data_IF_351561104997
#
_entry.id   IF_351561104997
#
_cell.length_a   1.000
_cell.length_b   1.000
_cell.length_c   1.000
_cell.angle_alpha   90.00
_cell.angle_beta   90.00
_cell.angle_gamma   90.00
#
_symmetry.space_group_name_H-M   'P 1'
#
loop_
_entity.id
_entity.type
_entity.pdbx_description
1 polymer ?
#
# COMPACT_ATOMS: atom_id res chain seq x y z
N UNK A 1 -37.67 -25.82 -85.03
CA UNK A 1 -36.86 -24.72 -84.36
C UNK A 1 -36.60 -24.61 -82.84
N UNK A 2 -35.82 -25.25 -82.39
CA UNK A 2 -35.35 -25.40 -80.70
C UNK A 2 -34.54 -24.44 -79.91
N UNK A 3 -34.86 -23.25 -79.37
CA UNK A 3 -34.43 -22.43 -78.58
C UNK A 3 -34.23 -22.68 -77.24
N UNK A 4 -32.63 -23.13 -77.28
CA UNK A 4 -31.92 -23.12 -75.79
C UNK A 4 -32.10 -21.91 -75.33
N UNK A 5 -32.35 -21.75 -73.79
CA UNK A 5 -32.22 -20.66 -72.67
C UNK A 5 -30.92 -21.48 -72.20
N UNK A 6 -29.72 -20.66 -72.08
CA UNK A 6 -28.56 -21.13 -70.97
C UNK A 6 -29.13 -20.25 -69.62
N UNK A 7 -29.40 -20.48 -68.64
CA UNK A 7 -29.20 -20.08 -66.83
C UNK A 7 -28.17 -20.21 -66.71
N UNK A 8 -27.68 -18.90 -66.56
CA UNK A 8 -26.27 -18.40 -65.75
C UNK A 8 -26.75 -18.54 -64.47
N UNK A 9 -26.07 -19.42 -63.84
CA UNK A 9 -25.87 -19.50 -62.35
C UNK A 9 -24.80 -18.70 -61.85
N UNK A 10 -25.36 -16.96 -61.49
CA UNK A 10 -24.31 -16.37 -61.31
C UNK A 10 -23.95 -16.55 -59.27
N UNK A 11 -23.36 -17.12 -58.93
CA UNK A 11 -22.60 -17.94 -57.93
C UNK A 11 -22.21 -16.07 -56.87
N UNK A 12 -22.94 -15.65 -56.05
CA UNK A 12 -22.80 -14.47 -55.03
C UNK A 12 -21.70 -15.03 -54.23
N UNK A 13 -20.45 -15.34 -54.25
CA UNK A 13 -18.88 -15.41 -53.12
C UNK A 13 -19.27 -13.95 -52.62
N UNK A 14 -19.71 -12.81 -52.77
CA UNK A 14 -19.35 -12.16 -52.01
C UNK A 14 -20.27 -11.58 -50.85
N UNK A 15 -20.82 -12.58 -49.95
CA UNK A 15 -21.52 -12.49 -48.89
C UNK A 15 -20.95 -13.06 -47.48
N UNK A 16 -20.17 -13.82 -47.78
CA UNK A 16 -19.83 -14.48 -46.34
C UNK A 16 -18.55 -13.67 -46.21
N UNK A 17 -17.54 -13.35 -47.09
CA UNK A 17 -16.19 -12.63 -46.46
C UNK A 17 -16.68 -11.16 -45.80
N UNK A 18 -17.87 -10.24 -46.36
CA UNK A 18 -18.00 -9.13 -45.70
C UNK A 18 -18.64 -9.36 -44.67
N UNK A 19 -19.49 -10.64 -44.29
CA UNK A 19 -20.41 -10.69 -43.01
C UNK A 19 -19.05 -10.93 -42.19
N UNK A 20 -18.36 -11.71 -41.88
CA UNK A 20 -17.28 -12.36 -41.50
C UNK A 20 -16.42 -11.19 -41.00
N UNK A 21 -15.97 -10.10 -41.84
CA UNK A 21 -14.90 -8.82 -42.02
C UNK A 21 -16.28 -7.87 -41.14
N UNK A 22 -17.68 -7.70 -40.99
CA UNK A 22 -18.14 -7.28 -40.00
C UNK A 22 -18.26 -7.67 -38.46
N UNK A 23 -18.19 -8.93 -38.89
CA UNK A 23 -18.16 -9.42 -37.54
C UNK A 23 -16.72 -9.24 -36.53
N UNK A 24 -15.83 -9.32 -37.34
CA UNK A 24 -14.68 -9.24 -36.59
C UNK A 24 -14.41 -7.81 -36.27
N UNK A 25 -14.90 -7.02 -36.83
CA UNK A 25 -14.78 -5.58 -36.65
C UNK A 25 -15.82 -5.21 -35.26
N UNK A 26 -16.64 -5.59 -35.25
CA UNK A 26 -17.81 -5.49 -34.51
C UNK A 26 -17.28 -6.56 -32.69
N UNK A 27 -16.49 -7.96 -33.04
CA UNK A 27 -15.60 -8.32 -31.70
C UNK A 27 -14.32 -7.15 -31.53
N UNK A 28 -14.03 -6.87 -32.41
CA UNK A 28 -12.30 -6.03 -32.23
C UNK A 28 -13.24 -4.52 -31.47
N UNK A 29 -14.57 -3.92 -31.50
CA UNK A 29 -14.65 -2.71 -31.17
C UNK A 29 -15.37 -3.29 -29.98
N UNK A 30 -15.97 -3.96 -29.77
CA UNK A 30 -16.59 -4.55 -28.21
C UNK A 30 -15.02 -4.79 -27.55
N UNK A 31 -14.14 -5.14 -27.70
CA UNK A 31 -12.70 -5.87 -26.75
C UNK A 31 -12.19 -4.18 -26.72
N UNK A 32 -12.08 -3.21 -27.89
CA UNK A 32 -11.61 -2.31 -27.05
C UNK A 32 -12.31 -1.18 -26.33
N UNK A 33 -13.56 -0.97 -26.42
CA UNK A 33 -14.61 -0.45 -25.28
C UNK A 33 -14.21 -1.45 -23.99
N UNK A 34 -14.34 -2.85 -23.77
CA UNK A 34 -14.06 -3.19 -22.94
C UNK A 34 -12.68 -3.01 -22.57
N UNK A 35 -11.93 -2.65 -23.22
CA UNK A 35 -10.34 -2.37 -22.36
C UNK A 35 -10.37 -1.04 -22.21
N UNK A 36 -11.00 0.19 -22.87
CA UNK A 36 -11.21 1.40 -22.32
C UNK A 36 -11.82 1.95 -21.00
N UNK A 37 -12.79 0.37 -20.92
CA UNK A 37 -13.48 0.79 -19.54
C UNK A 37 -12.79 0.24 -18.11
N UNK A 38 -12.10 -0.75 -18.61
CA UNK A 38 -11.49 -1.32 -17.68
C UNK A 38 -10.06 -0.31 -17.54
N UNK A 39 -9.29 0.26 -17.83
CA UNK A 39 -8.99 1.17 -17.74
C UNK A 39 -9.19 2.49 -17.02
N UNK A 40 -10.46 3.10 -17.85
CA UNK A 40 -11.04 3.98 -16.49
C UNK A 40 -11.55 3.89 -15.45
N UNK A 41 -11.74 2.01 -15.42
CA UNK A 41 -12.45 1.95 -13.71
C UNK A 41 -10.61 1.76 -12.99
N UNK A 42 -9.80 1.52 -13.66
CA UNK A 42 -8.49 1.13 -12.98
C UNK A 42 -8.12 2.64 -12.77
N UNK A 43 -8.18 3.59 -13.79
CA UNK A 43 -7.53 5.07 -13.73
C UNK A 43 -8.49 5.81 -12.33
N UNK A 44 -9.51 5.45 -12.26
CA UNK A 44 -10.67 6.62 -11.11
C UNK A 44 -11.08 5.72 -10.25
N UNK A 45 -11.26 4.19 -10.11
CA UNK A 45 -11.72 3.59 -9.04
C UNK A 45 -11.25 2.65 -8.10
N UNK A 46 -9.70 2.25 -8.44
CA UNK A 46 -8.93 2.07 -7.89
C UNK A 46 -7.72 0.39 -8.44
N UNK A 47 -6.83 0.13 -7.47
CA UNK A 47 -5.90 -0.81 -7.75
C UNK A 47 -6.20 -2.12 -6.88
N UNK A 48 -5.62 -2.74 -7.58
CA UNK A 48 -5.69 -4.51 -6.57
C UNK A 48 -4.11 -4.58 -6.28
N UNK A 49 -4.04 -5.17 -5.45
CA UNK A 49 -2.17 -4.89 -5.01
C UNK A 49 -2.24 -6.43 -4.01
N UNK A 50 -1.53 -7.48 -4.64
CA UNK A 50 -1.33 -9.17 -3.69
C UNK A 50 0.29 -8.18 -2.60
N UNK A 51 -0.27 -8.65 -1.30
CA UNK A 51 0.42 -8.54 -0.21
C UNK A 51 1.81 -9.52 -0.13
N UNK A 52 2.62 -9.33 -0.27
CA UNK A 52 3.83 -10.45 0.09
C UNK A 52 4.68 -10.79 1.29
N UNK A 53 4.08 -9.75 2.52
CA UNK A 53 4.82 -9.43 3.70
C UNK A 53 3.55 -10.16 4.60
N UNK A 54 4.14 -10.51 6.19
CA UNK A 54 3.41 -10.61 7.20
C UNK A 54 3.25 -9.27 8.14
N UNK A 55 3.51 -8.05 7.68
CA UNK A 55 3.70 -6.88 8.11
C UNK A 55 2.41 -6.17 8.59
N UNK A 56 0.96 -6.74 8.52
CA UNK A 56 0.28 -6.31 8.60
C UNK A 56 -0.86 -7.31 9.13
N UNK A 57 0.15 -8.95 9.39
CA UNK A 57 -0.95 -9.90 9.84
C UNK A 57 -2.12 -9.93 10.73
N UNK A 58 -2.91 -10.37 10.59
CA UNK A 58 -4.21 -10.64 11.72
C UNK A 58 -5.21 -9.59 10.86
N UNK A 59 -4.61 -8.49 10.38
CA UNK A 59 -5.12 -7.51 9.78
C UNK A 59 -5.33 -8.02 8.10
N UNK A 60 -4.24 -8.04 7.74
CA UNK A 60 -4.22 -8.87 6.37
C UNK A 60 -3.12 -9.35 6.46
N UNK A 61 -3.11 -10.92 5.45
CA UNK A 61 -2.62 -11.61 5.59
C UNK A 61 -1.82 -12.02 4.66
N UNK A 62 -0.73 -12.65 4.02
CA UNK A 62 0.37 -12.72 3.37
C UNK A 62 -0.96 -13.85 1.93
N UNK A 63 -0.47 -13.31 0.71
CA UNK A 63 -0.95 -13.59 -0.48
C UNK A 63 -2.53 -13.01 -0.66
N UNK A 64 -3.09 -12.20 0.41
CA UNK A 64 -4.31 -11.68 0.32
C UNK A 64 -4.15 -10.31 -1.01
N UNK A 65 -5.33 -9.87 -1.75
CA UNK A 65 -5.59 -9.10 -2.94
C UNK A 65 -6.22 -8.08 -1.69
N UNK A 66 -6.01 -7.17 -1.99
CA UNK A 66 -6.32 -5.65 -1.50
C UNK A 66 -6.48 -4.63 -2.50
N UNK A 67 -7.95 -4.23 -2.30
CA UNK A 67 -8.35 -3.33 -3.10
C UNK A 67 -8.12 -1.42 -2.31
N UNK A 68 -7.31 -1.00 -3.08
CA UNK A 68 -6.73 0.86 -2.78
C UNK A 68 -7.65 1.68 -3.59
N UNK A 69 -8.35 2.66 -2.97
CA UNK A 69 -9.41 3.30 -4.05
C UNK A 69 -8.76 4.59 -4.21
N UNK A 70 -8.49 5.02 -5.46
CA UNK A 70 -8.15 6.81 -6.15
C UNK A 70 -9.86 6.83 -5.91
N UNK A 71 -9.57 8.52 -6.53
CA UNK A 71 -8.56 9.14 -5.41
C UNK A 71 -9.17 9.37 -4.06
N UNK A 72 -9.26 9.05 -2.82
CA UNK A 72 -9.45 9.34 -1.73
C UNK A 72 -8.66 9.89 -0.51
N UNK A 73 -9.18 10.40 0.13
CA UNK A 73 -8.56 11.06 1.04
C UNK A 73 -8.69 10.49 2.52
N UNK A 74 -7.49 9.97 2.85
CA UNK A 74 -7.27 9.35 3.89
C UNK A 74 -6.77 10.00 5.39
N UNK A 75 -6.67 9.24 6.27
CA UNK A 75 -6.84 9.69 7.72
C UNK A 75 -5.99 8.94 8.69
N UNK A 76 -5.38 9.53 10.07
CA UNK A 76 -4.83 8.75 11.05
C UNK A 76 -5.84 7.34 11.08
N UNK A 77 -4.94 6.17 11.08
CA UNK A 77 -5.85 5.03 11.70
C UNK A 77 -5.96 4.20 9.91
N UNK A 78 -6.09 4.62 8.78
CA UNK A 78 -6.32 3.98 7.54
C UNK A 78 -5.31 3.86 7.27
N UNK A 79 -5.47 2.69 6.43
CA UNK A 79 -4.27 1.15 6.22
C UNK A 79 -3.99 2.02 4.42
N UNK A 80 -2.52 2.59 4.42
CA UNK A 80 -2.30 2.81 2.53
C UNK A 80 -1.72 2.40 2.39
N UNK A 81 -1.40 2.18 0.79
CA UNK A 81 -0.35 1.32 -0.20
C UNK A 81 0.30 2.43 -0.84
N UNK A 82 1.84 2.67 -0.52
CA UNK A 82 2.26 3.89 -1.20
C UNK A 82 3.62 3.05 -1.97
N UNK A 83 4.06 3.80 -2.64
CA UNK A 83 5.42 3.60 -3.35
C UNK A 83 6.48 3.75 -2.40
N UNK A 84 7.88 2.93 -2.33
CA UNK A 84 8.76 2.51 -2.33
C UNK A 84 9.46 3.73 -2.39
N UNK A 85 9.42 4.74 -2.34
CA UNK A 85 10.67 5.96 -2.66
C UNK A 85 11.57 6.20 -1.86
N UNK A 86 11.72 5.46 -0.19
CA UNK A 86 12.73 5.39 0.64
C UNK A 86 13.35 4.34 0.60
N UNK A 87 13.20 3.49 -0.18
CA UNK A 87 14.16 1.75 -0.95
C UNK A 87 14.32 1.81 0.04
N UNK A 88 13.07 1.10 1.39
CA UNK A 88 13.01 0.22 2.39
C UNK A 88 13.24 -1.29 2.17
N UNK A 89 13.08 -1.58 1.11
CA UNK A 89 13.01 -2.94 0.39
C UNK A 89 14.41 -3.05 -0.62
N UNK A 90 15.04 -2.19 -0.39
CA UNK A 90 16.53 -2.55 -0.38
C UNK A 90 16.81 -2.59 -2.08
N UNK A 91 17.06 -3.49 -2.97
CA UNK A 91 17.25 -3.63 -4.23
C UNK A 91 16.11 -3.61 -5.10
N UNK A 92 16.35 -2.77 -6.57
CA UNK A 92 15.04 -2.88 -7.17
C UNK A 92 14.76 -4.27 -7.60
N UNK A 93 13.29 -4.73 -7.42
CA UNK A 93 12.33 -5.35 -8.22
C UNK A 93 12.67 -6.13 -9.55
N UNK A 94 13.06 -7.34 -9.57
CA UNK A 94 13.44 -7.65 -10.72
C UNK A 94 12.56 -7.31 -11.99
N UNK A 95 12.57 -6.42 -13.26
CA UNK A 95 11.85 -6.26 -14.20
C UNK A 95 11.07 -7.24 -14.57
N UNK A 96 9.79 -7.27 -15.10
CA UNK A 96 9.20 -8.27 -15.49
C UNK A 96 9.05 -8.27 -17.08
N UNK A 97 9.33 -8.90 -17.98
CA UNK A 97 8.81 -8.97 -19.45
C UNK A 97 7.72 -7.93 -19.66
N UNK A 98 7.70 -7.23 -20.99
CA UNK A 98 6.86 -6.54 -21.83
C UNK A 98 5.51 -7.09 -21.78
N UNK A 99 5.21 -8.54 -21.90
CA UNK A 99 4.08 -8.84 -21.72
C UNK A 99 3.42 -8.89 -20.60
N UNK A 100 4.29 -9.14 -19.50
CA UNK A 100 4.03 -9.30 -17.93
C UNK A 100 3.42 -7.76 -17.91
N UNK A 101 4.37 -6.52 -18.24
CA UNK A 101 3.82 -5.12 -17.89
C UNK A 101 2.84 -4.97 -18.44
N UNK A 102 2.18 -5.28 -20.06
CA UNK A 102 0.94 -4.92 -20.38
C UNK A 102 -0.36 -5.76 -19.80
N UNK A 103 0.16 -7.31 -19.65
CA UNK A 103 -1.23 -7.27 -18.58
C UNK A 103 -1.33 -7.49 -16.87
N UNK A 104 -0.46 -6.55 -16.49
CA UNK A 104 -0.57 -5.67 -15.46
C UNK A 104 -1.53 -4.40 -15.49
N UNK A 105 -0.90 -3.78 -17.02
CA UNK A 105 -1.55 -2.34 -17.31
C UNK A 105 -2.99 -2.91 -18.07
N UNK A 106 -3.50 -3.76 -18.48
CA UNK A 106 -4.86 -3.93 -19.10
C UNK A 106 -5.48 -4.72 -17.32
N UNK A 107 -5.10 -5.23 -16.24
CA UNK A 107 -5.43 -5.73 -15.13
C UNK A 107 -5.76 -7.07 -15.10
N UNK A 108 -5.48 -8.07 -16.48
CA UNK A 108 -5.12 -9.24 -16.15
C UNK A 108 -4.71 -10.30 -15.48
N UNK A 109 -3.45 -9.04 -14.84
CA UNK A 109 -2.58 -9.73 -13.97
C UNK A 109 -2.54 -8.34 -12.56
N UNK A 110 -2.51 -8.74 -11.71
CA UNK A 110 -2.20 -7.85 -10.16
C UNK A 110 -0.92 -7.41 -10.26
N UNK A 111 -1.50 -6.22 -10.36
CA UNK A 111 0.31 -5.58 -9.88
C UNK A 111 1.09 -5.95 -8.64
N UNK A 112 2.38 -7.05 -8.92
CA UNK A 112 3.28 -7.27 -8.06
C UNK A 112 4.29 -7.14 -8.10
N UNK A 113 4.44 -5.65 -8.65
CA UNK A 113 5.62 -5.14 -8.72
C UNK A 113 6.09 -4.73 -7.61
N UNK A 114 7.19 -4.69 -6.81
CA UNK A 114 7.76 -5.04 -5.51
C UNK A 114 7.83 -3.81 -4.88
N UNK A 115 7.81 -2.70 -5.81
CA UNK A 115 7.90 -1.17 -5.20
C UNK A 115 6.62 -0.73 -4.69
N UNK A 116 5.66 -1.49 -4.03
CA UNK A 116 4.40 -1.07 -3.41
C UNK A 116 4.62 -1.54 -1.85
N UNK A 117 4.10 -0.49 -0.93
CA UNK A 117 4.51 -0.99 0.66
C UNK A 117 2.78 -1.22 0.77
N UNK A 118 2.75 -1.61 2.26
CA UNK A 118 1.02 -1.31 2.47
C UNK A 118 1.58 -1.00 4.49
N UNK A 119 0.68 -0.15 4.73
CA UNK A 119 0.70 -0.05 6.31
C UNK A 119 -0.26 0.90 6.83
N UNK A 120 -0.43 1.06 7.79
CA UNK A 120 -1.35 1.78 8.93
C UNK A 120 -0.39 3.28 9.00
N UNK A 121 -1.26 4.41 8.79
CA UNK A 121 -0.99 5.80 9.06
C UNK A 121 -1.00 5.96 10.56
N UNK A 122 -0.16 6.42 11.11
CA UNK A 122 -0.06 6.70 12.59
C UNK A 122 0.07 8.23 12.93
N UNK A 123 0.93 9.02 11.80
CA UNK A 123 0.77 10.23 12.26
C UNK A 123 0.76 11.09 10.91
N UNK A 124 -0.30 12.11 10.78
CA UNK A 124 -0.15 13.26 9.74
C UNK A 124 0.74 14.05 9.83
N UNK A 125 0.76 15.23 8.54
CA UNK A 125 1.36 16.43 8.97
C UNK A 125 1.39 16.83 10.20
N UNK A 126 2.47 17.42 10.33
CA UNK A 126 2.06 18.38 12.21
C UNK A 126 1.88 17.20 13.18
N UNK A 127 1.25 16.21 12.74
CA UNK A 127 1.44 15.30 14.60
C UNK A 127 2.70 15.18 15.03
N UNK A 128 2.58 14.97 16.38
CA UNK A 128 3.67 14.27 17.11
C UNK A 128 3.58 13.01 17.81
N UNK A 129 4.25 12.30 16.88
CA UNK A 129 4.12 10.43 17.15
C UNK A 129 5.22 10.29 18.30
N UNK A 130 4.88 9.52 19.28
CA UNK A 130 6.01 9.18 20.41
C UNK A 130 5.49 7.85 20.71
N UNK A 131 6.71 6.96 21.07
CA UNK A 131 6.66 5.81 22.42
C UNK A 131 7.19 5.51 22.72
N UNK A 132 7.53 5.21 24.26
CA UNK A 132 6.22 4.77 24.73
C UNK A 132 5.71 4.98 26.00
N UNK A 133 4.96 5.96 26.08
CA UNK A 133 4.02 6.68 27.29
C UNK A 133 3.97 5.61 28.66
N UNK A 134 3.21 5.79 29.28
CA UNK A 134 2.26 5.31 30.34
C UNK A 134 1.43 3.89 30.14
N UNK A 135 2.42 2.52 30.75
CA UNK A 135 1.79 1.35 30.18
C UNK A 135 2.00 1.29 29.09
N UNK A 136 3.25 1.74 28.47
CA UNK A 136 4.01 1.37 26.85
C UNK A 136 3.42 1.50 25.53
N UNK A 137 1.70 2.44 25.69
CA UNK A 137 1.03 2.73 24.71
C UNK A 137 1.80 3.99 23.75
N UNK A 138 1.63 3.90 22.58
CA UNK A 138 1.74 4.84 21.60
C UNK A 138 0.89 6.04 21.87
N UNK A 139 1.18 6.93 21.47
CA UNK A 139 0.61 8.46 21.43
C UNK A 139 1.02 8.83 20.22
N UNK A 140 -0.25 9.95 19.83
CA UNK A 140 -0.16 11.13 18.60
C UNK A 140 -0.98 12.11 19.34
N UNK A 141 -0.35 13.18 19.42
CA UNK A 141 -0.78 14.57 19.90
C UNK A 141 -0.66 14.56 21.56
N UNK A 142 0.10 13.54 22.10
CA UNK A 142 -0.38 13.27 23.23
C UNK A 142 -1.26 12.91 23.71
N UNK A 143 -2.33 11.98 22.93
CA UNK A 143 -3.13 11.28 22.89
C UNK A 143 -2.75 9.79 23.38
N UNK A 144 -2.83 8.86 24.14
CA UNK A 144 -2.46 7.81 24.39
C UNK A 144 -3.28 7.02 23.24
N UNK A 145 -2.89 5.95 22.66
CA UNK A 145 -3.46 5.30 21.31
C UNK A 145 -3.69 3.48 21.92
N UNK A 146 -4.99 3.34 22.03
CA UNK A 146 -5.60 1.90 22.23
C UNK A 146 -5.29 1.10 21.19
N UNK A 147 -4.59 0.40 20.97
CA UNK A 147 -4.38 -0.08 19.51
C UNK A 147 -4.70 -1.45 19.86
N UNK A 148 -5.29 -2.07 20.71
CA UNK A 148 -5.38 -3.83 20.85
C UNK A 148 -6.91 -4.67 19.58
N UNK A 149 -7.51 -3.34 19.23
CA UNK A 149 -8.46 -3.62 17.67
C UNK A 149 -7.08 -4.22 16.57
N UNK A 150 -6.33 -4.24 16.28
CA UNK A 150 -5.68 -4.32 15.00
C UNK A 150 -4.24 -4.68 15.52
N UNK A 151 -3.77 -4.62 16.67
CA UNK A 151 -2.02 -4.96 16.84
C UNK A 151 -2.14 -6.52 16.71
N UNK A 152 -0.96 -7.27 16.20
CA UNK A 152 -0.95 -8.32 16.11
C UNK A 152 -0.81 -9.22 17.37
N UNK A 153 -1.20 -10.70 17.43
CA UNK A 153 -1.42 -11.37 18.94
C UNK A 153 -0.37 -12.14 18.46
N UNK A 154 0.44 -12.42 19.57
CA UNK A 154 0.86 -13.71 19.44
C UNK A 154 0.36 -14.45 20.77
N UNK A 155 -0.22 -15.82 20.57
CA UNK A 155 -0.72 -16.52 21.76
C UNK A 155 -1.85 -15.76 22.86
N UNK A 156 -2.45 -14.67 21.74
CA UNK A 156 -4.09 -13.85 22.30
C UNK A 156 -3.49 -12.37 23.00
N UNK A 157 -1.92 -11.95 23.08
CA UNK A 157 -1.59 -10.90 23.36
C UNK A 157 -1.21 -10.45 22.65
N UNK A 158 -1.93 -8.83 22.39
CA UNK A 158 -1.09 -8.13 21.67
C UNK A 158 0.61 -7.79 21.38
N UNK A 159 1.49 -7.57 20.40
CA UNK A 159 2.67 -7.05 20.44
C UNK A 159 2.74 -5.99 21.07
N UNK A 160 4.46 -5.44 21.30
CA UNK A 160 4.46 -4.30 21.96
C UNK A 160 4.33 -3.60 20.82
N UNK A 161 4.04 -2.10 21.47
CA UNK A 161 3.54 -1.11 20.48
C UNK A 161 5.36 -0.81 19.31
N UNK A 162 6.14 -0.97 20.03
CA UNK A 162 7.57 -1.11 19.54
C UNK A 162 8.33 -0.71 20.60
N UNK A 163 9.51 -1.34 19.94
CA UNK A 163 10.60 -1.86 20.82
C UNK A 163 11.64 -0.88 21.14
N UNK A 164 11.39 0.19 20.25
CA UNK A 164 12.03 1.77 20.38
C UNK A 164 11.43 2.46 20.82
N UNK A 165 12.00 3.66 22.16
CA UNK A 165 11.23 4.56 22.19
C UNK A 165 11.62 5.64 21.90
N UNK A 166 10.72 6.64 20.94
CA UNK A 166 10.93 7.33 20.13
C UNK A 166 10.04 8.70 20.12
N UNK A 167 10.32 10.09 19.72
CA UNK A 167 9.32 11.02 19.26
C UNK A 167 9.80 11.76 17.84
N UNK A 168 8.91 11.55 17.46
CA UNK A 168 8.83 12.20 16.50
C UNK A 168 8.07 12.93 15.66
N UNK A 169 8.15 14.39 15.00
CA UNK A 169 6.82 15.21 14.54
C UNK A 169 7.18 15.18 13.28
N UNK A 170 5.97 15.10 12.45
CA UNK A 170 5.58 14.48 11.30
C UNK A 170 5.62 16.18 10.14
N UNK A 171 6.68 15.66 9.48
CA UNK A 171 6.89 17.27 8.31
C UNK A 171 5.51 17.21 7.56
N UNK A 172 5.85 18.50 6.69
CA UNK A 172 4.43 18.39 6.17
C UNK A 172 4.99 17.73 4.42
N UNK A 173 3.77 17.59 4.04
CA UNK A 173 3.27 16.63 3.26
C UNK A 173 3.94 15.24 3.22
N UNK A 174 4.03 14.78 3.86
CA UNK A 174 4.21 13.67 4.47
C UNK A 174 3.61 12.66 6.04
N UNK A 175 3.72 11.27 6.06
CA UNK A 175 2.84 10.49 6.95
C UNK A 175 3.94 9.51 7.96
N UNK A 176 3.67 9.51 8.66
CA UNK A 176 4.47 8.25 9.98
C UNK A 176 3.91 7.21 9.88
N UNK A 177 4.48 6.11 9.40
CA UNK A 177 3.63 4.82 9.03
C UNK A 177 4.23 3.72 9.58
N UNK A 178 3.84 2.52 10.20
CA UNK A 178 3.75 1.35 11.04
C UNK A 178 2.57 0.09 10.69
N UNK A 179 3.48 -0.54 10.44
CA UNK A 179 2.86 -2.29 10.24
C UNK A 179 1.75 -2.77 11.48
N UNK A 180 1.17 -3.50 11.42
CA UNK A 180 0.29 -3.84 12.38
C UNK A 180 1.21 -5.03 13.16
N UNK A 181 1.76 -5.83 12.62
CA UNK A 181 3.02 -6.96 12.75
C UNK A 181 4.21 -6.08 13.70
N UNK A 182 3.85 -5.18 14.52
CA UNK A 182 4.82 -4.14 15.33
C UNK A 182 6.27 -5.23 15.26
N UNK A 183 6.49 -6.39 15.40
CA UNK A 183 8.02 -6.78 15.83
C UNK A 183 8.36 -7.74 14.62
N UNK A 184 7.28 -7.69 13.35
CA UNK A 184 7.69 -8.13 11.96
C UNK A 184 7.47 -6.88 10.97
N UNK A 185 7.41 -5.91 11.14
CA UNK A 185 7.15 -4.90 10.01
C UNK A 185 8.45 -3.93 9.99
N UNK A 186 9.43 -3.93 9.24
CA UNK A 186 10.19 -2.85 8.74
C UNK A 186 9.33 -1.51 8.23
N UNK A 187 8.94 -0.14 9.18
CA UNK A 187 8.28 0.23 8.93
C UNK A 187 8.64 2.19 9.15
N UNK A 188 8.52 3.06 9.17
CA UNK A 188 9.12 4.52 9.62
C UNK A 188 10.03 4.29 10.78
N UNK A 189 9.88 3.66 12.02
CA UNK A 189 10.12 3.48 12.91
C UNK A 189 12.16 3.22 12.31
N UNK A 190 11.72 2.02 11.57
CA UNK A 190 13.44 1.55 11.11
C UNK A 190 14.12 2.92 10.67
N UNK A 191 13.46 3.45 10.11
CA UNK A 191 14.08 4.61 9.40
C UNK A 191 14.91 5.76 9.99
N UNK A 192 14.27 5.84 10.98
CA UNK A 192 14.57 7.37 12.10
C UNK A 192 15.94 7.47 12.18
N UNK A 193 17.34 6.86 12.08
CA UNK A 193 18.40 7.28 11.82
C UNK A 193 18.58 6.81 10.82
N UNK A 194 18.15 6.54 9.74
CA UNK A 194 18.90 6.54 8.69
C UNK A 194 19.83 7.70 8.09
N UNK A 195 20.78 7.35 7.42
CA UNK A 195 21.41 8.60 6.53
C UNK A 195 20.50 8.33 5.30
N UNK A 196 20.43 10.08 4.98
CA UNK A 196 19.66 10.68 3.76
C UNK A 196 20.55 11.46 2.68
N UNK A 197 21.10 10.53 1.88
CA UNK A 197 22.15 11.61 1.22
C UNK A 197 21.04 12.84 -0.01
N UNK A 198 21.68 14.21 0.75
CA UNK A 198 20.76 15.28 0.02
C UNK A 198 19.76 15.98 1.03
N UNK A 199 19.28 14.88 2.43
CA UNK A 199 18.29 14.90 3.08
C UNK A 199 18.91 15.38 4.79
N UNK A 200 17.95 15.46 5.73
CA UNK A 200 18.23 15.43 6.64
C UNK A 200 18.16 14.15 7.21
N UNK A 201 19.01 13.77 8.19
CA UNK A 201 18.79 12.26 8.98
C UNK A 201 18.22 11.62 9.04
N UNK A 202 16.98 10.10 8.83
CA UNK A 202 15.97 9.68 8.96
C UNK A 202 15.05 10.14 8.00
N UNK A 203 15.05 11.15 7.05
CA UNK A 203 14.20 11.74 6.29
C UNK A 203 13.22 10.68 5.42
N UNK A 204 13.77 9.45 5.01
CA UNK A 204 13.58 8.13 4.77
C UNK A 204 12.37 7.63 5.31
N UNK A 205 12.11 8.19 6.87
CA UNK A 205 11.41 7.30 7.57
C UNK A 205 9.35 8.04 7.43
N UNK A 206 9.55 9.04 6.67
CA UNK A 206 8.74 9.42 6.39
C UNK A 206 8.41 9.66 4.62
N UNK A 207 7.08 8.68 4.99
CA UNK A 207 6.61 8.63 3.49
C UNK A 207 5.57 9.91 2.94
N UNK A 208 6.38 10.48 1.45
CA UNK A 208 5.36 11.73 0.99
C UNK A 208 4.31 11.33 0.52
N UNK A 209 2.99 12.17 0.90
CA UNK A 209 1.63 11.95 0.19
C UNK A 209 1.57 12.01 -1.38
N UNK A 210 2.26 12.33 -1.84
CA UNK A 210 2.42 12.09 -3.46
C UNK A 210 2.47 10.66 -3.57
N UNK A 211 3.34 9.88 -3.24
CA UNK A 211 3.49 8.65 -3.20
C UNK A 211 2.75 7.46 -2.51
N UNK A 212 1.71 7.74 -1.78
CA UNK A 212 0.26 7.64 -1.53
C UNK A 212 -0.56 6.92 -2.85
N UNK A 213 -0.80 5.39 -3.22
CA UNK A 213 -1.61 5.26 -4.32
C UNK A 213 -3.00 5.51 -3.98
N UNK A 214 -3.46 5.15 -2.45
CA UNK A 214 -4.34 5.24 -1.61
C UNK A 214 -4.89 4.65 -0.60
N UNK A 215 -5.90 4.66 -0.28
CA UNK A 215 -6.39 4.14 1.07
C UNK A 215 -6.71 2.57 0.75
N UNK A 216 -6.69 1.30 1.23
CA UNK A 216 -6.85 0.07 1.16
C UNK A 216 -7.66 -0.13 1.90
N UNK A 217 -9.26 -0.30 1.40
CA UNK A 217 -10.72 -0.41 2.05
C UNK A 217 -10.90 -1.83 2.07
N UNK A 218 -10.63 -2.53 1.62
CA UNK A 218 -11.15 -3.90 1.56
C UNK A 218 -10.04 -5.21 0.78
N UNK A 219 -9.85 -5.90 1.59
CA UNK A 219 -9.34 -7.72 0.97
C UNK A 219 -10.40 -8.41 0.41
N UNK A 220 -10.39 -8.16 -0.83
CA UNK A 220 -11.17 -9.29 -2.07
C UNK A 220 -11.04 -10.25 -2.28
N UNK A 221 -9.67 -10.70 -2.04
CA UNK A 221 -9.63 -12.02 -2.14
C UNK A 221 -8.58 -12.68 -1.30
N UNK A 222 -8.67 -14.32 -0.89
CA UNK A 222 -9.55 -15.24 -0.74
C UNK A 222 -11.22 -14.46 -0.51
N UNK A 223 -12.08 -14.99 -0.85
CA UNK A 223 -13.51 -14.82 -0.39
C UNK A 223 -13.82 -14.68 0.97
N UNK A 224 -13.00 -16.11 1.78
CA UNK A 224 -13.06 -16.36 2.49
C UNK A 224 -12.76 -15.07 3.78
N UNK A 225 -12.09 -14.63 3.48
CA UNK A 225 -10.91 -13.38 3.90
C UNK A 225 -11.90 -11.85 3.67
N UNK A 226 -12.66 -11.92 2.47
CA UNK A 226 -12.88 -10.72 2.38
C UNK A 226 -13.78 -10.01 3.70
N UNK A 227 -13.07 -8.62 3.63
CA UNK A 227 -13.46 -7.81 4.84
C UNK A 227 -13.31 -6.67 4.71
N UNK A 228 -13.98 -5.49 5.20
CA UNK A 228 -13.75 -3.88 4.88
C UNK A 228 -12.81 -3.54 6.12
N UNK A 229 -11.95 -2.24 6.06
CA UNK A 229 -11.00 -2.15 6.82
C UNK A 229 -11.79 -0.30 7.50
N UNK A 230 -12.06 -0.46 8.51
CA UNK A 230 -12.41 0.66 8.98
C UNK A 230 -11.04 1.19 9.72
N UNK A 231 -11.23 2.55 10.32
CA UNK A 231 -10.61 3.26 10.90
C UNK A 231 -10.74 3.40 12.58
N UNK A 232 -9.77 2.36 13.14
CA UNK A 232 -9.95 2.34 14.46
C UNK A 232 -10.65 3.44 15.61
N UNK A 233 -11.21 3.50 16.19
CA UNK A 233 -11.83 4.82 17.10
C UNK A 233 -10.89 5.36 17.88
N UNK A 234 -9.93 4.83 18.40
CA UNK A 234 -8.73 4.89 19.18
C UNK A 234 -7.95 6.26 18.75
N UNK A 235 -8.05 6.46 16.80
CA UNK A 235 -7.57 7.70 16.07
C UNK A 235 -8.46 9.04 16.47
N UNK A 236 -9.88 8.83 16.74
CA UNK A 236 -11.00 9.85 16.88
C UNK A 236 -10.49 10.85 17.66
N UNK A 237 -10.89 12.72 17.27
CA UNK A 237 -10.98 13.30 18.45
C UNK A 237 -9.28 13.47 18.48
N UNK A 238 -8.49 13.21 17.61
CA UNK A 238 -7.15 13.91 17.91
C UNK A 238 -7.05 14.83 16.83
N UNK A 239 -6.40 15.97 17.17
CA UNK A 239 -6.68 17.64 16.22
C UNK A 239 -5.84 17.48 15.37
N UNK A 240 -6.50 17.73 14.09
CA UNK A 240 -5.05 18.66 12.96
C UNK A 240 -4.16 19.04 13.05
N UNK A 241 -2.92 18.69 12.94
CA UNK A 241 -1.88 20.18 13.13
C UNK A 241 -1.52 20.53 11.79
N UNK A 242 -2.03 19.82 10.47
CA UNK A 242 -0.92 20.17 9.42
C UNK A 242 -0.68 21.81 8.99
N UNK A 243 -1.69 22.46 9.44
CA UNK A 243 -1.38 23.79 9.31
C UNK A 243 0.24 24.33 10.32
N UNK A 244 0.47 23.39 11.26
CA UNK A 244 1.82 24.33 12.20
C UNK A 244 2.98 22.98 11.50
N UNK A 245 2.67 22.06 10.68
CA UNK A 245 3.37 20.90 10.22
C UNK A 245 5.35 21.73 9.77
N UNK A 246 5.65 21.30 10.33
CA UNK A 246 7.43 21.62 10.05
C UNK A 246 7.76 21.09 8.96
N UNK A 247 8.94 21.88 8.08
CA UNK A 247 9.68 21.71 7.03
C UNK A 247 10.53 20.40 7.19
N UNK A 248 10.81 19.69 7.89
CA UNK A 248 11.91 18.50 8.52
C UNK A 248 11.67 18.07 9.73
N UNK A 249 11.35 16.85 9.79
CA UNK A 249 11.03 15.90 10.87
C UNK A 249 11.68 16.75 12.12
N UNK A 250 11.35 16.50 13.58
CA UNK A 250 12.31 16.68 14.73
C UNK A 250 12.51 15.15 15.14
N UNK A 251 13.35 14.69 15.54
CA UNK A 251 13.20 13.21 15.85
C UNK A 251 14.31 13.23 16.65
N UNK A 252 13.60 12.38 18.33
CA UNK A 252 14.07 12.52 19.47
C UNK A 252 14.11 10.75 19.60
N UNK A 253 15.13 10.14 19.37
CA UNK A 253 15.23 8.52 20.25
C UNK A 253 15.95 8.58 21.29
N UNK A 254 15.67 7.59 22.27
CA UNK A 254 15.38 7.70 23.19
C UNK A 254 16.08 6.20 23.77
N UNK A 255 17.66 6.09 23.74
CA UNK A 255 18.36 5.20 23.62
C UNK A 255 18.41 4.65 25.19
N UNK A 256 17.52 3.69 25.33
CA UNK A 256 17.79 3.45 26.93
C UNK A 256 19.32 2.81 27.24
N UNK A 257 19.91 2.86 27.49
CA UNK A 257 21.45 2.74 27.82
C UNK A 257 21.45 1.45 28.80
N UNK A 258 21.33 0.16 27.91
CA UNK A 258 21.23 -1.03 28.45
C UNK A 258 22.99 -0.82 29.23
N UNK A 259 22.84 -0.88 30.86
CA UNK A 259 23.71 -1.44 31.00
C UNK A 259 25.01 -2.74 30.60
N UNK A 260 25.72 -2.45 30.00
CA UNK A 260 26.38 -3.81 30.35
C UNK A 260 27.46 -3.42 31.23
N UNK A 261 26.77 -4.01 31.74
CA UNK A 261 27.88 -4.74 32.95
C UNK A 261 29.24 -5.21 32.75
N UNK A 262 30.12 -4.69 32.67
CA UNK A 262 31.29 -5.21 32.16
C UNK A 262 31.66 -6.15 33.07
N UNK A 263 31.91 -7.72 32.48
CA UNK A 263 32.60 -8.94 33.07
C UNK A 263 33.90 -8.02 34.23
N UNK A 264 33.63 -7.89 35.77
CA UNK A 264 33.97 -8.02 36.42
C UNK A 264 35.54 -9.06 36.27
N UNK A 265 36.68 -8.76 35.76
CA UNK A 265 38.03 -9.11 35.39
C UNK A 265 38.55 -9.66 37.03
N UNK A 266 38.11 -11.05 37.37
CA UNK A 266 38.59 -11.61 38.68
C UNK A 266 39.86 -11.64 38.01
N UNK A 267 40.80 -11.33 38.82
CA UNK A 267 42.58 -11.51 39.35
C UNK A 267 42.24 -12.68 40.14
N UNK A 268 42.72 -13.87 39.16
CA UNK A 268 43.22 -15.29 40.04
C UNK A 268 45.20 -14.66 40.35
#
# INVERSE_FOLDING_TARGET
MSRKTHGETSTSTGGVGTRLLKGIREIVLILLLALVISAVIRAFVGQLFVIPSGSMEQTIEPGDRVAAIKPADFKRGDIVVFKDSGHWLGANPPKRSAAGQFGEFVGVLPNTSSNYLIKRVIGMPGDTVSCCGPKGRMSVNGKPLDENSYLYRTNGVPVEPSQMRFEVRVPRDRIFVMGDHRDASGDSRCHLSDPAPGAYRGASAFIPIDDVVGPAKFTVSPLSRMTHFSTPETFDGIADRSASAPDKADITLHLSLIHISEPTRQEA
#
